data_IF_100921791424
#
_entry.id   IF_100921791424
#
_cell.length_a   1.000
_cell.length_b   1.000
_cell.length_c   1.000
_cell.angle_alpha   90.00
_cell.angle_beta   90.00
_cell.angle_gamma   90.00
#
_symmetry.space_group_name_H-M   'P 1'
#
loop_
_entity.id
_entity.type
_entity.pdbx_description
1 polymer ?
#
# COMPACT_ATOMS: atom_id res chain seq x y z
N UNK A 1 26.00 19.04 2.18
CA UNK A 1 26.60 18.45 3.45
C UNK A 1 25.52 17.10 3.05
N UNK A 2 25.59 15.88 2.42
CA UNK A 2 24.68 15.02 2.35
C UNK A 2 25.56 13.71 2.62
N UNK A 3 26.28 13.48 3.67
CA UNK A 3 27.74 12.84 4.01
C UNK A 3 27.38 12.10 5.56
N UNK A 4 25.99 12.53 5.86
CA UNK A 4 25.53 11.92 7.42
C UNK A 4 24.63 10.87 7.61
N UNK A 5 24.12 10.40 6.56
CA UNK A 5 23.05 9.66 6.45
C UNK A 5 23.82 8.19 5.65
N UNK A 6 25.36 8.05 5.14
CA UNK A 6 25.44 7.47 4.51
C UNK A 6 26.77 6.31 5.62
N UNK A 7 27.00 6.81 6.83
CA UNK A 7 27.75 6.03 7.73
C UNK A 7 27.90 5.35 8.97
N UNK A 8 26.31 5.88 9.51
CA UNK A 8 25.84 5.19 10.28
C UNK A 8 24.82 4.00 10.32
N UNK A 9 24.76 3.69 9.02
CA UNK A 9 23.88 2.24 8.67
C UNK A 9 25.26 1.17 9.28
N UNK A 10 24.97 0.93 10.21
CA UNK A 10 25.00 -0.72 11.14
C UNK A 10 24.69 -1.23 10.29
N UNK A 11 25.64 -1.78 9.84
CA UNK A 11 25.28 -2.83 8.40
C UNK A 11 24.48 -4.23 8.64
N UNK A 12 23.19 -3.55 8.13
CA UNK A 12 21.84 -4.74 9.23
C UNK A 12 21.78 -5.60 8.08
N UNK A 13 22.48 -6.87 8.62
CA UNK A 13 22.65 -8.19 7.58
C UNK A 13 21.13 -8.23 7.08
N UNK A 14 21.14 -8.98 6.12
CA UNK A 14 19.88 -9.61 5.13
C UNK A 14 18.39 -9.96 5.68
N UNK A 15 19.50 -10.71 7.12
CA UNK A 15 18.50 -11.74 7.31
C UNK A 15 17.69 -10.67 8.17
N UNK A 16 18.56 -9.97 9.12
CA UNK A 16 17.95 -9.08 10.36
C UNK A 16 16.85 -8.50 9.48
N UNK A 17 17.24 -7.70 8.38
CA UNK A 17 16.31 -6.92 7.48
C UNK A 17 15.19 -7.59 7.45
N UNK A 18 15.29 -8.68 6.83
CA UNK A 18 13.74 -9.54 5.73
C UNK A 18 13.42 -10.03 7.37
N UNK A 19 13.56 -10.31 8.70
CA UNK A 19 12.62 -10.48 10.07
C UNK A 19 12.03 -8.97 10.21
N UNK A 20 12.71 -8.06 10.21
CA UNK A 20 12.18 -6.96 10.73
C UNK A 20 10.83 -6.91 9.40
N UNK A 21 10.87 -6.64 8.49
CA UNK A 21 9.86 -6.49 7.21
C UNK A 21 8.83 -7.60 7.44
N UNK A 22 9.45 -8.40 7.75
CA UNK A 22 8.35 -10.11 7.96
C UNK A 22 7.58 -9.80 9.13
N UNK A 23 8.14 -9.38 10.23
CA UNK A 23 7.25 -9.01 11.24
C UNK A 23 6.42 -7.69 11.61
N UNK A 24 6.64 -6.55 11.08
CA UNK A 24 6.44 -5.46 10.58
C UNK A 24 4.77 -5.59 9.37
N UNK A 25 5.43 -6.37 8.43
CA UNK A 25 4.01 -6.85 7.21
C UNK A 25 2.95 -7.36 8.11
N UNK A 26 3.28 -8.53 9.24
CA UNK A 26 2.24 -8.57 9.81
C UNK A 26 1.19 -8.19 10.68
N UNK A 27 1.98 -7.12 11.46
CA UNK A 27 1.64 -5.94 12.44
C UNK A 27 0.53 -5.44 11.71
N UNK A 28 0.64 -4.75 10.70
CA UNK A 28 0.48 -3.90 9.64
C UNK A 28 -0.85 -4.37 9.24
N UNK A 29 -0.90 -5.89 8.60
CA UNK A 29 -2.03 -6.81 8.62
C UNK A 29 -2.90 -6.93 9.69
N UNK A 30 -2.29 -7.13 10.67
CA UNK A 30 -3.11 -7.18 11.93
C UNK A 30 -4.15 -5.77 12.12
N UNK A 31 -3.40 -4.77 12.38
CA UNK A 31 -3.92 -3.76 12.67
C UNK A 31 -5.02 -2.72 11.30
N UNK A 32 -4.49 -2.84 10.50
CA UNK A 32 -4.84 -1.85 8.50
C UNK A 32 -6.09 -3.60 8.33
N UNK A 33 -6.36 -4.20 8.98
CA UNK A 33 -7.45 -5.29 8.17
C UNK A 33 -8.56 -4.48 7.26
N UNK A 34 -8.26 -4.82 5.99
CA UNK A 34 -8.30 -4.24 4.91
C UNK A 34 -9.79 -4.71 5.15
N UNK A 35 -10.80 -3.65 5.28
CA UNK A 35 -12.28 -3.40 4.99
C UNK A 35 -12.55 -4.45 3.63
N UNK A 36 -13.31 -6.02 3.96
CA UNK A 36 -13.77 -6.32 3.19
C UNK A 36 -14.63 -5.52 2.11
N UNK A 37 -15.17 -4.50 2.28
CA UNK A 37 -16.02 -3.99 1.57
C UNK A 37 -15.86 -2.26 1.27
N UNK A 38 -16.08 -1.67 0.02
CA UNK A 38 -15.56 -0.37 0.06
C UNK A 38 -17.05 0.11 0.53
N UNK A 39 -16.79 1.67 1.34
CA UNK A 39 -17.57 2.55 1.41
C UNK A 39 -18.58 3.04 0.33
N UNK A 40 -19.58 2.77 0.75
CA UNK A 40 -21.05 3.08 -0.71
C UNK A 40 -20.46 4.35 -1.29
N UNK A 41 -20.11 5.25 -0.95
CA UNK A 41 -19.65 6.54 -1.50
C UNK A 41 -18.78 6.24 -2.56
N UNK A 42 -17.51 5.33 -1.92
CA UNK A 42 -16.27 5.06 -3.13
C UNK A 42 -17.23 3.79 -4.54
N UNK A 43 -18.12 3.09 -3.79
CA UNK A 43 -18.61 2.11 -4.97
C UNK A 43 -19.37 2.81 -6.27
N UNK A 44 -20.57 3.73 -5.85
CA UNK A 44 -21.52 4.45 -6.15
C UNK A 44 -20.14 5.45 -7.49
N UNK A 45 -19.31 5.93 -7.12
CA UNK A 45 -18.18 6.10 -7.94
C UNK A 45 -17.83 5.33 -9.01
N UNK A 46 -17.31 4.01 -8.40
CA UNK A 46 -16.64 3.31 -8.99
C UNK A 46 -17.26 3.06 -10.35
N UNK A 47 -18.82 2.62 -9.64
CA UNK A 47 -20.37 2.51 -10.89
C UNK A 47 -19.90 3.48 -11.88
N UNK A 48 -20.29 4.71 -10.98
CA UNK A 48 -20.61 5.94 -12.41
C UNK A 48 -18.90 5.76 -13.14
N UNK A 49 -18.43 5.85 -12.67
CA UNK A 49 -17.08 5.21 -13.21
C UNK A 49 -16.80 5.06 -14.88
N UNK A 50 -17.23 3.56 -14.25
CA UNK A 50 -17.60 2.01 -15.07
C UNK A 50 -18.48 2.92 -15.75
N UNK A 51 -19.82 3.30 -15.92
CA UNK A 51 -20.48 3.45 -16.82
C UNK A 51 -20.09 4.54 -17.82
N UNK A 52 -19.28 5.37 -17.39
CA UNK A 52 -18.72 6.60 -18.58
C UNK A 52 -17.67 6.17 -19.43
N UNK A 53 -16.89 5.28 -18.85
CA UNK A 53 -15.79 4.52 -19.62
C UNK A 53 -16.95 3.78 -21.01
N UNK A 54 -17.32 3.16 -20.28
CA UNK A 54 -18.71 2.09 -21.48
C UNK A 54 -19.51 3.07 -22.34
N UNK A 55 -19.59 4.24 -21.43
CA UNK A 55 -20.23 5.00 -22.77
C UNK A 55 -19.51 6.01 -23.63
N UNK A 56 -18.25 6.32 -23.00
CA UNK A 56 -17.17 7.11 -23.81
C UNK A 56 -16.63 5.72 -24.86
N UNK A 57 -16.45 4.75 -24.59
CA UNK A 57 -16.19 3.93 -25.69
C UNK A 57 -17.10 3.23 -26.90
N UNK A 58 -18.27 3.87 -26.83
CA UNK A 58 -19.44 3.52 -27.59
C UNK A 58 -19.48 4.15 -28.73
N UNK A 59 -18.30 5.57 -28.69
CA UNK A 59 -18.11 6.21 -30.17
C UNK A 59 -17.00 5.92 -30.91
#
# INVERSE_FOLDING_TARGET
>A
MASLLANDSEQMDRRTSRSICDAVGERLQQSLRPEPRLPTHLEQLLDQLKKRDRESGAH
#
